data_IF_775873692482
#
_entry.id   IF_775873692482
#
_cell.length_a   1.000
_cell.length_b   1.000
_cell.length_c   1.000
_cell.angle_alpha   90.00
_cell.angle_beta   90.00
_cell.angle_gamma   90.00
#
_symmetry.space_group_name_H-M   'P 1'
#
loop_
_entity.id
_entity.type
_entity.pdbx_description
1 polymer ?
#
# COMPACT_ATOMS: atom_id res chain seq x y z
N UNK A 1 6.62 -2.89 9.74
CA UNK A 1 7.21 -2.65 8.39
C UNK A 1 6.89 -3.70 7.87
N UNK A 2 7.28 -3.31 6.00
CA UNK A 2 7.62 -4.11 4.96
C UNK A 2 8.76 -3.86 4.36
N UNK A 3 9.21 -5.44 3.83
CA UNK A 3 10.61 -5.43 3.79
C UNK A 3 10.51 -6.31 2.15
N UNK A 4 11.31 -6.86 1.88
CA UNK A 4 11.11 -7.96 0.33
C UNK A 4 10.89 -8.98 0.83
N UNK A 5 9.70 -9.58 0.22
CA UNK A 5 8.92 -10.95 0.41
C UNK A 5 7.82 -11.03 1.94
N UNK A 6 7.62 -9.36 1.46
CA UNK A 6 6.52 -9.38 3.06
C UNK A 6 5.08 -9.70 1.69
N UNK A 7 4.20 -10.04 2.59
CA UNK A 7 2.76 -10.22 1.95
C UNK A 7 1.99 -9.28 2.48
N UNK A 8 1.13 -8.57 1.56
CA UNK A 8 0.40 -7.39 1.93
C UNK A 8 -0.71 -7.69 1.31
N UNK A 9 -2.28 -7.09 2.02
CA UNK A 9 -3.44 -7.09 1.17
C UNK A 9 -3.82 -5.79 0.54
N UNK A 10 -4.29 -5.98 -0.66
CA UNK A 10 -4.55 -4.56 -1.76
C UNK A 10 -5.92 -4.12 -0.90
N UNK A 11 -6.02 -2.51 -0.74
CA UNK A 11 -6.56 -1.88 -0.21
C UNK A 11 -7.77 -1.17 -0.82
N UNK A 12 -7.40 -1.92 -2.59
CA UNK A 12 -8.48 -0.89 -3.51
C UNK A 12 -9.11 -2.08 -4.12
N UNK A 13 -9.90 -1.90 -5.02
CA UNK A 13 -10.81 -2.31 -6.20
C UNK A 13 -10.28 -2.53 -7.31
N UNK A 14 -8.65 -2.86 -7.54
CA UNK A 14 -8.43 -2.92 -8.48
C UNK A 14 -8.48 -4.56 -9.09
N UNK A 15 -8.98 -5.27 -8.30
CA UNK A 15 -9.22 -6.66 -8.31
C UNK A 15 -7.75 -7.43 -8.17
N UNK A 16 -6.93 -7.25 -7.71
CA UNK A 16 -5.71 -7.88 -6.65
C UNK A 16 -6.07 -7.92 -5.40
N UNK A 17 -5.92 -9.42 -4.36
CA UNK A 17 -6.31 -9.78 -3.43
C UNK A 17 -5.59 -9.50 -2.41
N UNK A 18 -3.77 -10.11 -2.90
CA UNK A 18 -2.56 -10.41 -1.82
C UNK A 18 -1.79 -10.19 -2.85
N UNK A 19 -0.58 -9.97 -2.66
CA UNK A 19 0.35 -9.18 -3.38
C UNK A 19 1.60 -9.45 -2.00
N UNK A 20 3.02 -9.56 -2.95
CA UNK A 20 4.31 -10.17 -2.23
C UNK A 20 5.07 -9.00 -2.94
N UNK A 21 5.41 -8.05 -1.89
CA UNK A 21 6.80 -6.94 -1.98
C UNK A 21 7.66 -7.56 -2.40
N UNK A 22 8.14 -7.36 -3.96
CA UNK A 22 9.68 -8.17 -4.14
C UNK A 22 10.58 -7.29 -3.77
N UNK A 23 10.16 -5.98 -3.75
CA UNK A 23 11.47 -4.63 -3.54
C UNK A 23 11.12 -3.56 -3.13
N UNK A 24 11.70 -2.65 -2.11
CA UNK A 24 11.47 -1.82 -1.66
C UNK A 24 12.25 -0.40 -2.60
N UNK A 25 11.10 0.59 -2.71
CA UNK A 25 12.19 1.90 -3.78
C UNK A 25 12.46 3.36 -2.27
N UNK A 26 12.97 3.92 -3.00
CA UNK A 26 13.48 5.06 -2.20
C UNK A 26 14.85 4.95 -1.94
N UNK A 27 16.05 4.46 -2.72
CA UNK A 27 17.30 4.30 -2.47
C UNK A 27 18.03 3.44 -2.33
N UNK A 28 19.18 3.36 -2.86
CA UNK A 28 20.51 2.23 -2.33
C UNK A 28 20.52 1.89 -0.84
N UNK A 29 20.30 0.56 -0.72
CA UNK A 29 20.43 0.17 0.58
C UNK A 29 18.89 -0.02 1.34
N UNK A 30 17.75 0.64 1.04
CA UNK A 30 16.67 0.47 1.32
C UNK A 30 16.11 -0.83 1.95
N UNK A 31 15.64 -1.13 2.89
CA UNK A 31 15.57 -2.43 3.35
C UNK A 31 13.97 -2.84 3.56
N UNK A 32 13.74 -1.68 4.51
CA UNK A 32 12.38 -1.21 4.92
C UNK A 32 11.08 -0.31 4.18
N UNK A 33 10.12 -0.64 3.89
CA UNK A 33 8.72 0.43 3.90
C UNK A 33 8.18 0.94 4.85
N UNK A 34 7.93 1.83 5.03
CA UNK A 34 6.65 2.28 6.06
C UNK A 34 5.61 2.94 5.44
N UNK A 35 4.40 3.01 6.55
CA UNK A 35 3.65 4.02 5.21
C UNK A 35 3.96 4.81 4.46
N UNK A 36 3.61 4.79 3.54
CA UNK A 36 3.71 6.08 2.52
C UNK A 36 4.44 6.17 1.29
N UNK A 37 5.75 4.76 1.96
CA UNK A 37 6.64 4.86 0.63
C UNK A 37 5.80 3.43 -0.41
N UNK A 38 6.78 4.27 -1.33
CA UNK A 38 7.11 3.25 -2.37
C UNK A 38 6.98 1.78 -2.75
N UNK A 39 6.76 0.80 -3.54
CA UNK A 39 7.13 -0.26 -3.33
C UNK A 39 6.81 -1.29 -4.57
N UNK A 40 7.56 -1.80 -5.08
CA UNK A 40 7.59 -2.95 -6.15
C UNK A 40 6.67 -4.36 -5.99
N UNK A 41 5.61 -4.51 -6.09
CA UNK A 41 4.58 -5.75 -5.60
C UNK A 41 4.20 -7.18 -6.80
N UNK A 42 4.24 -7.84 -6.92
CA UNK A 42 3.80 -9.18 -7.70
C UNK A 42 2.30 -9.61 -6.99
N UNK A 43 1.43 -9.57 -8.12
CA UNK A 43 -0.14 -9.73 -7.53
C UNK A 43 -0.13 -11.69 -7.48
N UNK A 44 -0.13 -12.07 -6.33
CA UNK A 44 -0.21 -13.11 -6.01
C UNK A 44 -1.59 -13.87 -5.67
N UNK A 45 -2.67 -13.04 -5.39
CA UNK A 45 -4.14 -13.54 -5.55
C UNK A 45 -4.73 -12.80 -6.48
N UNK A 46 -5.70 -13.09 -7.26
CA UNK A 46 -6.23 -11.65 -7.73
C UNK A 46 -7.98 -12.42 -8.20
N UNK A 47 -9.04 -11.58 -8.00
CA UNK A 47 -10.39 -12.26 -8.50
C UNK A 47 -10.20 -12.07 -10.28
N UNK A 48 -10.93 -13.31 -11.13
CA UNK A 48 -11.02 -13.22 -11.96
C UNK A 48 -11.65 -12.21 -13.14
N UNK A 49 -11.35 -12.27 -14.08
CA UNK A 49 -11.58 -10.27 -14.47
C UNK A 49 -11.50 -9.15 -14.24
N UNK A 50 -10.27 -8.98 -13.29
CA UNK A 50 -10.27 -7.78 -12.63
C UNK A 50 -9.01 -6.74 -13.46
N UNK A 51 -8.70 -5.53 -13.13
CA UNK A 51 -7.77 -5.18 -14.00
C UNK A 51 -6.25 -5.44 -13.34
N UNK A 52 -6.65 -5.69 -12.49
CA UNK A 52 -4.86 -6.66 -11.55
C UNK A 52 -5.19 -8.09 -11.83
N UNK A 53 -4.19 -8.66 -12.58
CA UNK A 53 -4.14 -9.58 -13.15
C UNK A 53 -3.19 -10.51 -11.91
N UNK A 54 -3.11 -11.81 -11.78
CA UNK A 54 -2.33 -12.94 -10.95
C UNK A 54 -1.07 -13.10 -11.95
N UNK A 55 0.10 -12.89 -11.28
CA UNK A 55 1.44 -13.07 -12.03
C UNK A 55 1.71 -11.29 -12.17
N UNK A 56 1.17 -10.21 -12.27
CA UNK A 56 1.57 -9.37 -12.65
C UNK A 56 2.42 -8.43 -11.95
N UNK A 57 3.02 -7.30 -12.25
CA UNK A 57 3.91 -6.91 -11.30
C UNK A 57 3.83 -5.24 -11.45
N UNK A 58 3.72 -4.79 -10.38
CA UNK A 58 2.86 -3.25 -10.30
C UNK A 58 3.66 -2.31 -9.22
N UNK A 59 3.83 -1.31 -9.00
CA UNK A 59 3.97 -0.18 -8.07
C UNK A 59 2.77 -0.13 -6.96
N UNK A 60 3.32 -0.28 -5.78
CA UNK A 60 2.09 0.06 -5.09
C UNK A 60 2.53 1.31 -3.82
N UNK A 61 1.59 1.76 -2.96
CA UNK A 61 2.25 2.66 -2.06
C UNK A 61 1.46 1.83 -0.41
N UNK A 62 2.45 1.80 0.30
CA UNK A 62 1.78 0.93 1.80
C UNK A 62 0.77 2.18 2.49
N UNK A 63 -0.47 1.73 2.76
CA UNK A 63 -1.19 2.48 3.59
C UNK A 63 -1.46 2.28 4.89
N UNK A 64 -1.13 0.81 5.23
CA UNK A 64 -1.57 0.32 6.63
C UNK A 64 0.06 -0.93 6.79
N UNK A 65 0.12 -0.52 8.07
CA UNK A 65 1.29 -1.94 8.74
C UNK A 65 0.95 -2.36 10.18
N UNK A 66 1.27 -3.35 10.37
CA UNK A 66 1.00 -3.71 11.95
C UNK A 66 1.64 -3.47 12.50
N UNK A 67 3.06 -2.81 12.35
CA UNK A 67 4.22 -2.62 13.07
C UNK A 67 3.61 -1.10 13.34
N UNK A 68 3.93 -0.75 14.78
CA UNK A 68 3.57 0.93 15.15
C UNK A 68 4.08 2.05 14.71
N UNK A 69 3.87 2.79 14.17
CA UNK A 69 4.40 4.12 13.91
C UNK A 69 4.42 5.11 14.67
N UNK A 70 5.42 5.98 14.79
CA UNK A 70 5.55 6.91 15.78
C UNK A 70 5.31 8.32 15.25
N UNK A 71 3.92 9.07 15.86
CA UNK A 71 4.37 10.32 15.07
C UNK A 71 4.78 11.42 15.81
N UNK A 72 5.04 12.69 15.00
CA UNK A 72 5.63 14.02 15.51
C UNK A 72 5.43 14.08 16.46
N UNK A 73 3.97 14.06 17.18
CA UNK A 73 3.10 14.33 18.83
C UNK A 73 3.74 13.41 19.54
N UNK A 74 4.27 12.29 19.23
CA UNK A 74 4.65 11.50 20.24
C UNK A 74 3.62 9.78 20.54
N UNK A 75 2.28 10.15 20.07
CA UNK A 75 1.62 9.13 19.57
C UNK A 75 1.96 8.15 18.45
N UNK A 76 1.27 7.11 18.56
CA UNK A 76 1.84 5.85 17.92
C UNK A 76 0.11 5.57 17.30
N UNK A 77 0.50 4.58 16.27
CA UNK A 77 -0.63 4.55 15.17
C UNK A 77 -0.30 2.39 14.47
N UNK A 78 -0.84 1.85 14.68
CA UNK A 78 -0.52 0.05 14.51
C UNK A 78 -2.54 -0.33 13.93
N UNK A 79 -2.33 -1.04 12.82
CA UNK A 79 -3.02 -1.56 12.28
C UNK A 79 -3.19 -3.06 12.23
N UNK A 80 -4.39 -3.59 11.94
CA UNK A 80 -4.47 -5.09 12.32
C UNK A 80 -3.72 -5.82 11.15
N UNK A 81 -3.52 -5.31 9.77
CA UNK A 81 -3.16 -6.11 8.90
C UNK A 81 -1.79 -5.06 7.72
N UNK A 82 -1.43 -5.19 7.22
CA UNK A 82 -0.06 -4.83 6.37
C UNK A 82 -1.60 -4.91 4.89
N UNK A 83 -0.89 -3.34 4.41
CA UNK A 83 -1.97 -3.20 3.23
C UNK A 83 -1.22 -2.56 2.23
N UNK A 84 -1.48 -2.05 1.20
CA UNK A 84 -1.22 -1.23 -0.48
C UNK A 84 -2.02 -0.90 -0.82
N UNK A 85 -1.83 -0.24 -1.76
CA UNK A 85 -2.69 0.25 -3.14
C UNK A 85 -1.99 0.25 -4.16
N UNK A 86 -2.58 0.05 -4.94
CA UNK A 86 -1.87 -0.23 -6.69
C UNK A 86 -1.95 1.16 -6.88
N UNK A 87 -0.57 1.54 -8.04
CA UNK A 87 -0.43 2.49 -8.68
C UNK A 87 0.11 2.50 -9.77
N UNK A 88 -0.80 3.42 -10.97
CA UNK A 88 -0.50 3.05 -12.40
C UNK A 88 1.30 2.95 -12.70
N UNK A 89 1.86 3.18 -13.91
CA UNK A 89 3.20 3.67 -14.35
C UNK A 89 3.05 5.53 -14.47
N UNK A 90 2.54 5.86 -14.31
CA UNK A 90 2.40 7.56 -13.82
C UNK A 90 2.74 7.79 -12.37
N UNK A 91 2.08 7.02 -11.33
CA UNK A 91 2.33 7.17 -9.69
C UNK A 91 0.56 7.40 -9.10
N UNK A 92 -0.02 7.03 -10.19
CA UNK A 92 -1.39 7.12 -9.53
C UNK A 92 -2.25 6.04 -9.39
N UNK A 93 -3.06 6.17 -8.50
CA UNK A 93 -3.58 5.05 -8.10
C UNK A 93 -5.06 4.45 -8.88
N UNK A 94 -4.76 3.16 -9.13
CA UNK A 94 -5.44 2.13 -10.15
C UNK A 94 -6.86 2.29 -9.64
N UNK A 95 -7.23 2.36 -8.58
CA UNK A 95 -8.40 1.62 -8.18
C UNK A 95 -9.16 2.85 -7.86
N UNK A 96 -10.55 2.69 -7.86
CA UNK A 96 -11.77 3.94 -7.53
C UNK A 96 -11.87 3.84 -6.15
N UNK A 97 -12.08 2.63 -5.47
CA UNK A 97 -12.22 2.84 -3.96
C UNK A 97 -11.17 2.20 -3.34
N UNK A 98 -11.49 2.78 -1.68
CA UNK A 98 -10.52 2.63 -1.19
C UNK A 98 -11.03 1.47 0.23
N UNK A 99 -10.92 0.13 0.17
CA UNK A 99 -11.15 -0.38 1.67
C UNK A 99 -10.57 -0.07 3.01
N UNK A 100 -11.43 0.14 3.94
CA UNK A 100 -10.73 0.04 4.82
C UNK A 100 -10.20 1.38 5.46
N UNK A 101 -9.37 1.93 6.58
CA UNK A 101 -9.20 2.69 7.23
C UNK A 101 -7.60 2.80 6.23
N UNK A 102 -6.93 4.24 6.28
CA UNK A 102 -5.34 4.62 6.05
C UNK A 102 -5.17 5.15 6.89
N UNK A 103 -3.75 5.53 7.06
CA UNK A 103 -3.08 5.94 7.75
C UNK A 103 -2.96 7.73 7.42
N UNK A 104 -3.10 9.48 8.10
CA UNK A 104 -3.21 10.49 7.84
C UNK A 104 -1.69 10.73 6.95
N UNK A 105 -0.79 10.36 7.10
CA UNK A 105 0.39 10.35 6.86
C UNK A 105 0.61 10.34 5.06
N UNK A 106 -0.38 9.97 4.34
CA UNK A 106 -0.41 9.97 3.31
C UNK A 106 -0.75 10.81 2.73
N UNK A 107 -1.55 12.13 3.50
CA UNK A 107 -1.52 13.35 2.83
C UNK A 107 -0.98 14.18 2.09
N UNK A 108 0.48 13.78 2.61
CA UNK A 108 1.25 14.98 1.67
C UNK A 108 1.96 14.12 0.44
N UNK A 109 1.63 13.09 0.00
CA UNK A 109 1.60 12.78 -0.99
C UNK A 109 1.13 11.93 -2.45
N UNK A 110 -0.30 11.93 -1.56
CA UNK A 110 -1.05 10.69 -2.16
C UNK A 110 -2.31 10.94 -1.25
N UNK A 111 -2.94 12.44 -1.44
CA UNK A 111 -4.30 12.76 -1.39
C UNK A 111 -5.09 12.29 -1.84
N UNK A 112 -5.45 12.02 -3.10
CA UNK A 112 -6.37 11.12 -3.86
C UNK A 112 -6.90 10.15 -2.69
N UNK A 113 -5.67 8.63 -2.60
CA UNK A 113 -6.13 7.92 -1.52
C UNK A 113 -6.68 8.34 -0.33
N UNK A 114 -6.46 9.74 0.47
CA UNK A 114 -7.10 9.69 1.58
C UNK A 114 -8.60 10.16 1.94
N UNK A 115 -8.77 10.80 0.17
CA UNK A 115 -9.91 11.53 -0.24
C UNK A 115 -11.24 10.20 -0.86
N UNK A 116 -10.39 9.38 -1.14
CA UNK A 116 -11.31 8.18 -1.18
C UNK A 116 -11.41 6.84 -0.23
N UNK A 117 -10.77 7.43 0.94
CA UNK A 117 -11.04 6.32 2.38
C UNK A 117 -11.93 6.48 3.35
N UNK A 118 -12.38 5.60 3.56
CA UNK A 118 -13.65 5.62 4.41
C UNK A 118 -13.82 6.07 5.85
N UNK A 119 -12.39 5.88 5.67
CA UNK A 119 -11.59 6.59 7.43
C UNK A 119 -10.00 6.98 7.24
N UNK A 120 -9.82 7.55 7.90
CA UNK A 120 -8.51 8.47 7.70
C UNK A 120 -7.68 8.34 9.42
N UNK A 121 -7.18 7.71 9.64
CA UNK A 121 -6.41 7.89 11.51
C UNK A 121 -5.20 8.57 11.35
#
# INVERSE_FOLDING_TARGET
>A
MIQQESRLQVADNSGAKEVLCIRVLGGTRRRYAKVGDKIVVAVKSAIPGGDAKKGSVSKAVVVRTKKEIRRPDGSYIRFDDNACVLLNNAGEVRGTRIFGPVARELRENYMKIVSLAPEVL
#
